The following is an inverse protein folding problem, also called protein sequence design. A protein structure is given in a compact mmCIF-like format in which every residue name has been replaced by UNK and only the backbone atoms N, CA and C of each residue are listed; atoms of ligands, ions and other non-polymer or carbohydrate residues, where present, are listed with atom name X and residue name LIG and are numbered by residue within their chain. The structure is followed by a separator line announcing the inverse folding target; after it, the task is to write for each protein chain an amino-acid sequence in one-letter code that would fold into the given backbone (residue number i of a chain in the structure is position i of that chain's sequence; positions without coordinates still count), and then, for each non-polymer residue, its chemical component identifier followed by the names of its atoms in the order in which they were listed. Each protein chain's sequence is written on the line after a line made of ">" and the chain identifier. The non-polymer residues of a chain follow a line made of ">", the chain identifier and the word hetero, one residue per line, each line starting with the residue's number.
data_IF_757369016740
#
_entry.id   IF_757369016740
#
_cell.length_a   1.000
_cell.length_b   1.000
_cell.length_c   1.000
_cell.angle_alpha   90.00
_cell.angle_beta   90.00
_cell.angle_gamma   90.00
#
_symmetry.space_group_name_H-M   'P 1'
#
loop_
_entity.id
_entity.type
_entity.pdbx_description
1 polymer ?
#
# COMPACT_ATOMS: atom_id res chain seq x y z
N UNK A 1 68.04 -45.01 -33.58
CA UNK A 1 67.56 -43.62 -34.17
C UNK A 1 66.46 -43.45 -34.36
N UNK A 2 65.85 -44.59 -33.94
CA UNK A 2 64.30 -44.11 -34.43
C UNK A 2 63.12 -43.54 -32.78
N UNK A 3 63.97 -44.24 -31.88
CA UNK A 3 63.13 -43.84 -30.64
C UNK A 3 63.12 -42.29 -29.99
N UNK A 4 63.80 -42.03 -29.88
CA UNK A 4 64.32 -40.67 -29.66
C UNK A 4 63.74 -39.48 -30.59
N UNK A 5 63.18 -39.73 -31.77
CA UNK A 5 61.67 -38.96 -32.22
C UNK A 5 60.71 -39.05 -31.93
N UNK A 6 60.33 -40.12 -31.28
CA UNK A 6 59.05 -40.40 -30.75
C UNK A 6 59.25 -39.44 -29.54
N UNK A 7 59.70 -39.44 -28.61
CA UNK A 7 59.83 -38.66 -27.46
C UNK A 7 59.77 -36.88 -27.71
N UNK A 8 60.65 -36.48 -28.49
CA UNK A 8 60.58 -35.19 -28.71
C UNK A 8 58.93 -34.84 -29.58
N UNK A 9 58.34 -35.39 -30.13
CA UNK A 9 56.70 -35.43 -30.60
C UNK A 9 55.83 -35.34 -29.43
N UNK A 10 55.47 -35.83 -28.55
CA UNK A 10 54.84 -36.05 -27.42
C UNK A 10 55.08 -34.89 -26.42
N UNK A 11 56.14 -34.45 -26.20
CA UNK A 11 56.52 -33.32 -25.32
C UNK A 11 56.60 -32.21 -26.55
N UNK A 12 56.10 -31.62 -27.82
CA UNK A 12 55.67 -30.74 -28.39
C UNK A 12 53.88 -30.35 -28.09
N UNK A 13 53.36 -31.92 -28.35
CA UNK A 13 51.78 -31.58 -28.16
C UNK A 13 51.52 -31.48 -27.01
N UNK A 14 52.18 -31.67 -25.62
CA UNK A 14 51.52 -31.59 -24.70
C UNK A 14 51.49 -29.65 -23.98
N UNK A 15 52.52 -29.12 -24.56
CA UNK A 15 52.67 -27.63 -24.28
C UNK A 15 51.06 -26.74 -24.84
N UNK A 16 50.77 -27.14 -26.12
CA UNK A 16 49.85 -26.28 -26.52
C UNK A 16 48.39 -26.46 -26.32
N UNK A 17 47.89 -27.40 -25.02
CA UNK A 17 46.93 -27.73 -24.50
C UNK A 17 46.50 -26.70 -23.14
N UNK A 18 47.13 -26.51 -22.61
CA UNK A 18 47.77 -26.26 -21.40
C UNK A 18 47.29 -24.93 -20.74
N UNK A 19 48.16 -24.11 -21.92
CA UNK A 19 47.81 -22.75 -21.61
C UNK A 19 46.91 -21.78 -22.35
N UNK A 20 45.58 -22.63 -22.26
CA UNK A 20 44.28 -21.87 -22.62
C UNK A 20 43.53 -22.79 -21.55
N UNK A 21 43.71 -23.29 -20.46
CA UNK A 21 43.34 -23.83 -19.28
C UNK A 21 43.10 -22.34 -17.98
N UNK A 22 43.39 -21.21 -18.04
CA UNK A 22 43.72 -20.28 -17.16
C UNK A 22 43.32 -18.90 -17.45
N UNK A 23 42.71 -18.93 -17.82
CA UNK A 23 41.35 -17.87 -18.10
C UNK A 23 40.12 -17.81 -17.60
N UNK A 24 40.20 -19.28 -16.76
CA UNK A 24 39.21 -18.83 -15.63
C UNK A 24 39.02 -17.50 -15.36
N UNK A 25 38.34 -16.55 -15.72
CA UNK A 25 37.93 -14.89 -14.98
C UNK A 25 37.17 -15.73 -13.50
N UNK A 26 37.21 -15.26 -12.53
CA UNK A 26 36.12 -16.22 -12.15
C UNK A 26 34.65 -15.36 -12.00
N UNK A 27 34.32 -16.25 -12.68
CA UNK A 27 32.84 -16.68 -12.43
C UNK A 27 32.74 -15.55 -10.99
N UNK A 28 32.53 -14.23 -11.19
CA UNK A 28 31.83 -14.38 -9.69
C UNK A 28 30.25 -14.35 -9.95
N UNK A 29 30.14 -15.69 -9.34
CA UNK A 29 28.89 -16.46 -9.04
C UNK A 29 28.27 -15.13 -8.08
N UNK A 30 26.89 -14.75 -9.02
CA UNK A 30 26.18 -13.91 -8.54
C UNK A 30 26.12 -14.04 -6.85
N UNK A 31 27.18 -13.58 -6.09
CA UNK A 31 26.74 -14.28 -4.65
C UNK A 31 25.43 -12.95 -4.42
N UNK A 32 24.72 -14.22 -4.33
CA UNK A 32 23.05 -13.66 -4.07
C UNK A 32 23.13 -13.12 -2.89
N UNK A 33 23.81 -11.87 -3.00
CA UNK A 33 23.73 -10.96 -1.55
C UNK A 33 22.34 -10.52 -1.54
N UNK A 34 21.61 -11.87 -0.48
CA UNK A 34 20.48 -11.45 -0.32
C UNK A 34 19.97 -10.36 0.59
N UNK A 35 20.23 -9.44 -0.18
CA UNK A 35 20.54 -7.99 0.55
C UNK A 35 19.69 -7.65 1.29
N UNK A 36 20.62 -7.72 2.79
CA UNK A 36 20.03 -7.78 3.93
C UNK A 36 18.91 -5.95 3.61
N UNK A 37 17.92 -6.72 3.92
CA UNK A 37 16.69 -5.97 3.28
C UNK A 37 16.97 -4.74 5.06
N UNK A 38 16.62 -3.22 4.73
CA UNK A 38 16.91 -2.78 5.18
C UNK A 38 16.06 -2.33 6.63
N UNK A 39 14.82 -2.89 6.18
CA UNK A 39 13.84 -2.91 7.30
C UNK A 39 13.70 -4.32 7.68
N UNK A 40 12.98 -4.18 9.06
CA UNK A 40 13.06 -5.46 10.01
C UNK A 40 11.43 -6.03 9.85
N UNK A 41 11.82 -7.06 9.11
CA UNK A 41 11.14 -7.81 7.92
C UNK A 41 10.05 -8.40 9.72
N UNK A 42 10.33 -8.93 10.18
CA UNK A 42 9.14 -9.57 11.49
C UNK A 42 8.30 -8.20 12.10
N UNK A 43 8.94 -7.09 12.18
CA UNK A 43 7.93 -6.02 12.58
C UNK A 43 6.84 -5.88 11.67
N UNK A 44 7.27 -5.72 10.18
CA UNK A 44 6.37 -5.44 9.34
C UNK A 44 5.54 -6.88 8.77
N UNK A 45 5.92 -7.82 9.02
CA UNK A 45 4.95 -9.05 9.10
C UNK A 45 3.95 -9.19 10.01
N UNK A 46 4.35 -8.71 10.69
CA UNK A 46 3.06 -8.82 12.37
C UNK A 46 2.40 -7.68 12.31
N UNK A 47 2.51 -6.17 11.86
CA UNK A 47 2.08 -5.13 12.19
C UNK A 47 1.03 -4.93 11.07
N UNK A 48 1.87 -5.22 9.83
CA UNK A 48 0.83 -5.09 8.19
C UNK A 48 -0.38 -6.53 8.34
N UNK A 49 0.48 -7.77 8.96
CA UNK A 49 -0.76 -8.62 9.17
C UNK A 49 -1.92 -7.99 10.04
N UNK A 50 -2.04 -7.60 11.16
CA UNK A 50 -3.22 -6.37 12.41
C UNK A 50 -3.82 -5.93 11.13
N UNK A 51 -2.92 -4.95 10.81
CA UNK A 51 -3.32 -4.25 9.62
C UNK A 51 -4.50 -4.54 8.93
N UNK A 52 -4.14 -5.81 7.84
CA UNK A 52 -5.52 -6.20 7.26
C UNK A 52 -6.39 -6.97 8.50
N UNK A 53 -6.62 -7.59 9.28
CA UNK A 53 -7.40 -7.76 10.21
C UNK A 53 -8.29 -6.68 10.42
N UNK A 54 -7.90 -5.42 10.66
CA UNK A 54 -8.45 -4.53 11.41
C UNK A 54 -9.14 -3.49 10.75
N UNK A 55 -8.73 -3.67 9.03
CA UNK A 55 -9.37 -2.90 7.59
C UNK A 55 -10.77 -4.21 7.76
N UNK A 56 -10.80 -5.54 7.54
CA UNK A 56 -11.92 -6.48 7.54
C UNK A 56 -12.68 -6.45 8.47
N UNK A 57 -12.35 -6.24 10.01
CA UNK A 57 -13.49 -5.99 11.04
C UNK A 57 -14.29 -5.01 10.80
N UNK A 58 -13.12 -3.25 10.75
CA UNK A 58 -13.74 -2.49 10.43
C UNK A 58 -14.97 -2.46 8.88
N UNK A 59 -14.73 -3.07 8.09
CA UNK A 59 -15.60 -3.32 6.96
C UNK A 59 -16.92 -4.17 7.23
N UNK A 60 -16.99 -4.81 8.20
CA UNK A 60 -17.65 -5.84 8.70
C UNK A 60 -18.82 -4.88 9.41
N UNK A 61 -18.06 -4.57 10.71
CA UNK A 61 -18.31 -3.36 11.38
C UNK A 61 -19.33 -2.10 10.85
N UNK A 62 -18.83 -1.71 9.84
CA UNK A 62 -19.29 -0.51 8.88
C UNK A 62 -20.80 -0.74 8.27
N UNK A 63 -21.19 -2.35 8.03
CA UNK A 63 -21.80 -2.75 7.16
C UNK A 63 -23.34 -3.27 8.27
N UNK A 64 -22.91 -2.95 9.59
CA UNK A 64 -23.62 -3.57 10.46
C UNK A 64 -24.54 -2.08 10.94
N UNK A 65 -23.35 -0.78 10.92
CA UNK A 65 -24.18 0.57 11.38
C UNK A 65 -24.90 0.97 9.93
N UNK A 66 -25.17 0.37 8.82
CA UNK A 66 -25.62 1.37 7.42
C UNK A 66 -27.18 1.91 8.00
N UNK A 67 -27.37 2.69 7.02
CA UNK A 67 -28.71 3.90 7.21
C UNK A 67 -29.74 2.87 7.93
N UNK A 68 -29.70 2.06 6.95
CA UNK A 68 -31.05 1.05 7.07
C UNK A 68 -31.40 0.91 8.75
N UNK A 69 -29.91 0.87 8.93
CA UNK A 69 -30.41 0.09 10.86
C UNK A 69 -30.02 1.46 11.48
N UNK A 70 -29.44 2.42 11.51
CA UNK A 70 -28.99 3.21 12.28
C UNK A 70 -30.81 4.63 11.98
N UNK A 71 -32.06 4.54 11.12
CA UNK A 71 -32.51 5.63 10.89
C UNK A 71 -33.65 4.33 12.08
N UNK A 72 -33.75 3.36 12.42
CA UNK A 72 -34.37 2.26 13.14
C UNK A 72 -34.03 2.73 14.60
N UNK A 73 -32.88 3.08 14.74
CA UNK A 73 -32.20 2.92 16.12
C UNK A 73 -31.12 4.27 16.30
N UNK A 74 -31.60 5.28 16.34
CA UNK A 74 -30.77 6.52 16.37
C UNK A 74 -29.34 6.15 17.33
N UNK A 75 -29.17 5.64 18.66
CA UNK A 75 -27.97 5.40 19.78
C UNK A 75 -26.81 4.79 18.56
N UNK A 76 -27.50 4.03 17.52
CA UNK A 76 -26.83 3.27 16.86
C UNK A 76 -25.89 3.87 15.90
N UNK A 77 -26.10 5.37 15.19
CA UNK A 77 -25.21 6.05 14.46
C UNK A 77 -24.35 6.63 15.50
N UNK A 78 -24.63 7.29 16.85
CA UNK A 78 -23.78 7.91 17.35
C UNK A 78 -22.15 6.62 17.90
N UNK A 79 -22.69 5.32 18.25
CA UNK A 79 -22.04 4.41 18.38
C UNK A 79 -21.33 3.95 17.25
N UNK A 80 -21.84 4.04 15.75
CA UNK A 80 -20.78 4.26 14.64
C UNK A 80 -20.02 5.27 14.49
N UNK A 81 -20.63 6.19 14.60
CA UNK A 81 -19.44 7.12 14.44
C UNK A 81 -18.09 7.16 15.88
N UNK A 82 -18.23 6.92 16.88
CA UNK A 82 -17.20 6.51 17.72
C UNK A 82 -16.84 5.43 16.75
N UNK A 83 -16.94 4.53 16.62
CA UNK A 83 -16.25 3.11 16.03
C UNK A 83 -15.38 3.87 15.30
N UNK A 84 -16.04 4.43 14.07
CA UNK A 84 -15.34 4.75 13.03
C UNK A 84 -13.76 5.91 13.49
N UNK A 85 -13.91 6.89 14.22
CA UNK A 85 -12.86 7.91 15.22
C UNK A 85 -12.07 6.69 16.06
N UNK A 86 -12.60 5.53 16.26
CA UNK A 86 -11.55 4.75 17.37
C UNK A 86 -11.21 3.52 16.16
N UNK A 87 -11.57 3.33 15.04
CA UNK A 87 -10.77 2.32 13.75
C UNK A 87 -9.86 3.42 13.23
N UNK A 88 -10.36 4.47 13.17
CA UNK A 88 -9.32 5.69 12.58
C UNK A 88 -7.96 6.01 13.52
N UNK A 89 -8.09 5.90 14.67
CA UNK A 89 -7.21 6.42 15.65
C UNK A 89 -6.48 4.82 15.61
N UNK A 90 -6.87 3.57 15.88
CA UNK A 90 -6.31 2.62 15.79
C UNK A 90 -5.35 1.98 14.53
N UNK A 91 -5.79 2.76 13.32
CA UNK A 91 -5.53 2.41 11.95
C UNK A 91 -3.74 3.34 12.16
N UNK A 92 -3.90 4.70 12.76
CA UNK A 92 -2.92 5.75 12.71
C UNK A 92 -1.94 5.05 13.61
N UNK A 93 -2.26 4.45 14.43
CA UNK A 93 -1.74 3.91 15.72
C UNK A 93 -0.50 2.52 15.03
N UNK A 94 -1.31 2.01 14.88
CA UNK A 94 -0.46 0.48 13.72
C UNK A 94 0.64 1.47 12.66
N UNK A 95 0.37 2.76 11.68
CA UNK A 95 0.66 2.75 11.19
C UNK A 95 1.98 3.70 11.60
N UNK A 96 2.09 4.16 12.74
CA UNK A 96 3.54 4.69 13.60
C UNK A 96 4.11 3.64 14.06
N UNK A 97 3.53 1.90 14.32
CA UNK A 97 4.40 1.12 15.14
C UNK A 97 5.74 0.51 13.57
N UNK A 98 4.76 0.80 12.67
CA UNK A 98 5.39 0.44 11.38
C UNK A 98 6.64 1.55 10.79
N UNK A 99 5.91 2.72 11.31
CA UNK A 99 6.62 4.36 10.79
C UNK A 99 8.54 4.16 11.03
N UNK A 100 8.71 3.33 11.97
CA UNK A 100 10.40 2.99 12.20
C UNK A 100 11.03 2.60 10.87
N UNK A 101 10.40 1.76 9.66
CA UNK A 101 10.69 1.68 8.73
C UNK A 101 10.75 2.33 7.42
N UNK A 102 9.70 2.95 7.63
CA UNK A 102 9.64 4.59 6.27
C UNK A 102 8.67 5.65 6.97
N UNK A 103 9.41 6.86 6.20
CA UNK A 103 8.57 7.83 6.49
C UNK A 103 7.80 8.10 6.39
N UNK A 104 7.07 7.56 5.21
CA UNK A 104 5.77 8.07 4.66
C UNK A 104 4.43 6.96 5.28
N UNK A 105 5.04 6.17 6.68
CA UNK A 105 3.90 5.40 7.32
C UNK A 105 3.67 6.84 8.06
N UNK A 106 5.09 7.37 8.32
CA UNK A 106 4.70 7.76 9.79
C UNK A 106 3.92 9.65 9.00
N UNK A 107 3.71 10.18 7.89
CA UNK A 107 3.23 11.38 7.30
C UNK A 107 1.76 10.99 7.42
N UNK A 108 1.71 9.30 6.62
CA UNK A 108 0.19 9.10 6.75
C UNK A 108 -0.53 8.96 7.74
N UNK A 109 0.12 8.39 9.42
CA UNK A 109 -0.44 8.40 10.48
C UNK A 109 -0.71 9.65 10.85
N UNK A 110 0.16 10.46 10.68
CA UNK A 110 -0.54 12.27 11.06
C UNK A 110 -1.44 12.47 10.54
N UNK A 111 -1.38 12.59 9.54
CA UNK A 111 -3.14 12.20 8.46
C UNK A 111 -4.16 12.10 9.17
N UNK A 112 -3.98 10.20 9.50
CA UNK A 112 -5.17 9.86 10.02
C UNK A 112 -5.64 10.80 11.31
N UNK A 113 -4.52 10.88 11.93
CA UNK A 113 -4.76 11.27 13.18
C UNK A 113 -5.54 12.69 13.22
N UNK A 114 -5.28 13.86 12.42
CA UNK A 114 -5.92 14.62 11.97
C UNK A 114 -7.59 14.64 11.55
N UNK A 115 -7.15 13.84 10.96
CA UNK A 115 -8.53 13.25 9.96
C UNK A 115 -9.61 12.36 11.57
N UNK A 116 -9.23 12.28 12.61
CA UNK A 116 -10.07 11.20 13.31
C UNK A 116 -10.13 13.16 14.82
N UNK A 117 -9.28 13.60 14.85
CA UNK A 117 -9.69 15.09 15.58
C UNK A 117 -10.44 15.75 14.78
N UNK A 118 -10.13 16.13 13.47
CA UNK A 118 -11.40 16.86 13.00
C UNK A 118 -12.92 15.61 13.02
N UNK A 119 -13.07 14.57 13.04
CA UNK A 119 -14.06 13.76 13.32
C UNK A 119 -14.77 14.12 14.36
N UNK A 120 -13.78 13.96 15.75
CA UNK A 120 -13.97 14.40 17.07
C UNK A 120 -14.82 15.82 17.32
N UNK A 121 -13.94 16.82 16.82
CA UNK A 121 -14.29 18.29 16.76
C UNK A 121 -15.87 18.73 15.84
N UNK A 122 -16.26 17.47 14.78
CA UNK A 122 -17.56 17.61 14.04
C UNK A 122 -18.95 16.78 15.08
N UNK A 123 -18.74 16.13 15.78
CA UNK A 123 -19.51 15.69 17.13
C UNK A 123 -20.75 16.97 17.28
N UNK A 124 -19.95 18.01 18.13
CA UNK A 124 -20.93 18.72 18.72
C UNK A 124 -21.55 19.75 17.36
N UNK A 125 -21.13 20.15 16.24
CA UNK A 125 -21.42 20.71 15.06
C UNK A 125 -22.80 20.27 14.63
N UNK A 126 -23.11 19.42 14.83
CA UNK A 126 -24.03 18.38 14.07
C UNK A 126 -25.72 19.38 14.09
N UNK A 127 -25.98 20.03 14.97
CA UNK A 127 -27.28 20.38 14.72
C UNK A 127 -27.81 21.47 14.03
N UNK A 128 -26.89 22.56 14.20
CA UNK A 128 -26.93 23.87 13.16
C UNK A 128 -25.90 24.56 12.82
N UNK A 129 -25.27 23.74 11.87
CA UNK A 129 -24.04 23.55 11.12
C UNK A 129 -24.44 24.89 10.04
N UNK A 130 -23.70 26.27 9.87
CA UNK A 130 -24.44 26.83 8.45
C UNK A 130 -23.41 25.84 7.52
N UNK A 131 -23.75 25.52 6.49
CA UNK A 131 -23.46 24.68 5.08
C UNK A 131 -22.23 25.61 4.48
N UNK A 132 -22.35 26.77 4.85
CA UNK A 132 -20.84 27.68 4.81
C UNK A 132 -19.56 27.18 5.18
N UNK A 133 -19.78 26.52 6.40
CA UNK A 133 -18.43 26.14 7.28
C UNK A 133 -18.27 24.51 6.98
N UNK A 134 -19.36 23.98 6.98
CA UNK A 134 -19.34 22.44 6.90
C UNK A 134 -18.52 21.89 5.27
N UNK A 135 -19.12 22.88 4.22
CA UNK A 135 -18.24 22.59 3.27
C UNK A 135 -16.72 22.60 3.38
N UNK A 136 -16.22 23.95 3.50
CA UNK A 136 -14.79 24.06 3.34
C UNK A 136 -14.10 22.97 4.06
N UNK A 137 -14.23 22.58 5.40
CA UNK A 137 -14.00 21.42 6.59
C UNK A 137 -14.14 20.00 5.70
N UNK A 138 -14.63 19.71 5.23
CA UNK A 138 -15.62 18.62 4.35
C UNK A 138 -14.04 18.54 3.13
N UNK A 139 -14.08 19.70 2.40
CA UNK A 139 -13.27 19.88 1.74
C UNK A 139 -11.48 19.50 1.96
N UNK A 140 -10.90 20.30 3.16
CA UNK A 140 -10.09 20.23 3.79
C UNK A 140 -9.40 18.81 4.66
N UNK A 141 -11.13 17.88 4.57
CA UNK A 141 -10.93 16.81 5.38
C UNK A 141 -10.41 15.53 4.26
N UNK A 142 -10.87 15.80 3.11
CA UNK A 142 -11.07 14.86 2.00
C UNK A 142 -9.71 15.34 1.38
N UNK A 143 -9.05 16.34 1.26
CA UNK A 143 -7.44 16.41 0.85
C UNK A 143 -6.73 15.66 2.28
N UNK A 144 -6.49 16.10 2.90
CA UNK A 144 -5.83 16.04 3.78
C UNK A 144 -6.14 14.14 4.09
N UNK A 145 -6.74 13.36 3.99
CA UNK A 145 -7.26 11.83 3.93
C UNK A 145 -6.75 11.65 2.59
N UNK A 146 -6.77 12.23 1.82
CA UNK A 146 -6.32 11.96 -0.01
C UNK A 146 -4.48 11.30 0.52
N UNK A 147 -3.88 13.06 0.96
CA UNK A 147 -2.76 13.21 1.01
C UNK A 147 -1.94 11.52 2.08
N UNK A 148 -2.68 11.63 3.22
CA UNK A 148 -2.71 10.19 4.52
C UNK A 148 -2.22 8.56 3.51
N UNK A 149 -3.85 8.63 2.86
CA UNK A 149 -3.32 7.08 1.63
C UNK A 149 -2.25 7.32 0.51
N UNK A 150 -1.88 8.59 0.04
CA UNK A 150 -0.72 8.80 -0.52
C UNK A 150 0.40 7.93 -0.01
N UNK A 151 0.68 8.27 1.03
CA UNK A 151 1.50 8.04 2.19
C UNK A 151 1.73 6.73 2.43
N UNK A 152 0.43 6.12 2.74
CA UNK A 152 0.70 4.59 2.99
C UNK A 152 0.74 3.98 1.61
N UNK A 153 0.21 4.47 0.31
CA UNK A 153 0.68 3.61 -0.80
C UNK A 153 2.60 4.09 -1.43
N UNK A 154 3.01 4.57 -1.07
CA UNK A 154 4.51 5.47 -1.00
C UNK A 154 5.00 4.54 0.30
N UNK A 155 4.84 4.46 1.47
CA UNK A 155 5.17 3.75 2.07
C UNK A 155 5.59 1.93 2.13
N UNK A 156 4.10 1.53 1.48
CA UNK A 156 4.01 0.04 1.08
C UNK A 156 5.40 -0.11 -0.10
N UNK A 157 5.26 0.93 -1.09
CA UNK A 157 6.46 0.81 -2.34
C UNK A 157 7.43 0.47 -1.40
N UNK A 158 8.04 1.55 -0.96
CA UNK A 158 8.83 1.43 -0.22
C UNK A 158 9.55 0.57 0.37
N UNK A 159 8.83 -0.01 1.86
CA UNK A 159 9.25 -1.02 2.68
C UNK A 159 9.58 -2.43 1.96
N UNK A 160 8.68 -2.71 0.67
CA UNK A 160 8.30 -3.93 -0.62
C UNK A 160 9.77 -3.82 -1.60
N UNK A 161 10.41 -2.71 -2.02
CA UNK A 161 11.61 -2.17 -2.85
C UNK A 161 12.65 -3.24 -2.91
N UNK A 162 13.15 -3.59 -1.68
CA UNK A 162 14.15 -4.72 -1.14
C UNK A 162 13.64 -6.37 -1.29
N UNK A 163 12.24 -6.49 -0.91
CA UNK A 163 11.63 -7.77 -0.71
C UNK A 163 11.17 -8.04 -1.67
N UNK A 164 10.27 -7.45 -2.42
CA UNK A 164 9.51 -7.79 -3.61
C UNK A 164 9.08 -6.50 -4.66
N UNK A 165 10.41 -6.34 -5.47
CA UNK A 165 9.74 -5.09 -6.81
C UNK A 165 8.61 -5.63 -7.40
N UNK A 166 8.07 -6.18 -7.76
CA UNK A 166 7.16 -6.95 -8.30
C UNK A 166 5.74 -6.41 -7.68
N UNK A 167 5.65 -6.12 -6.56
CA UNK A 167 4.42 -6.44 -5.25
C UNK A 167 4.44 -4.77 -5.10
N UNK A 168 5.79 -4.05 -4.96
CA UNK A 168 5.91 -2.89 -5.24
C UNK A 168 5.93 -2.07 -6.19
N UNK A 169 5.63 -2.24 -7.69
CA UNK A 169 5.15 -1.62 -8.65
C UNK A 169 3.71 -2.00 -8.76
N UNK A 170 3.35 -3.17 -8.18
CA UNK A 170 1.89 -3.15 -8.04
C UNK A 170 1.35 -2.03 -7.14
N UNK A 171 1.81 -1.87 -5.84
CA UNK A 171 1.40 -0.93 -5.12
C UNK A 171 1.37 0.95 -5.94
N UNK A 172 2.22 0.99 -6.58
CA UNK A 172 2.62 2.23 -7.06
C UNK A 172 1.25 2.35 -8.54
N UNK A 173 1.00 0.80 -9.24
CA UNK A 173 0.09 1.01 -10.26
C UNK A 173 -1.10 1.07 -9.34
N UNK A 174 -2.02 0.63 -8.03
CA UNK A 174 -2.97 0.92 -7.69
C UNK A 174 -2.85 2.04 -7.01
N UNK A 175 -2.29 3.17 -6.38
CA UNK A 175 -2.53 3.91 -5.99
C UNK A 175 -2.76 5.02 -7.49
N UNK A 176 -2.39 5.05 -8.51
CA UNK A 176 -2.71 5.92 -10.10
C UNK A 176 -4.22 5.38 -10.41
N UNK A 177 -4.70 4.03 -9.88
CA UNK A 177 -5.86 3.87 -10.18
C UNK A 177 -6.70 4.38 -9.70
N UNK A 178 -6.73 4.60 -8.13
CA UNK A 178 -7.31 4.94 -6.87
C UNK A 178 -7.71 6.22 -7.35
N UNK A 179 -6.05 7.12 -7.90
CA UNK A 179 -6.64 8.95 -8.37
C UNK A 179 -7.34 8.32 -9.43
N UNK A 180 -7.25 8.01 -10.22
CA UNK A 180 -8.30 7.91 -11.56
C UNK A 180 -9.86 7.76 -11.40
N UNK A 181 -10.00 6.65 -10.59
CA UNK A 181 -11.37 7.28 -9.71
C UNK A 181 -11.83 7.85 -9.08
N UNK A 182 -10.87 8.33 -8.30
CA UNK A 182 -11.09 10.03 -7.31
C UNK A 182 -11.65 11.26 -7.95
N UNK A 183 -10.77 11.20 -9.22
CA UNK A 183 -10.60 12.22 -10.07
C UNK A 183 -11.88 11.89 -11.05
N UNK A 184 -12.49 10.62 -11.41
CA UNK A 184 -13.91 10.43 -12.10
C UNK A 184 -15.24 10.66 -11.39
N UNK A 185 -15.16 10.39 -9.85
CA UNK A 185 -15.66 11.13 -9.14
C UNK A 185 -16.07 12.91 -9.72
N UNK A 186 -15.15 13.44 -9.23
CA UNK A 186 -15.01 14.81 -8.93
C UNK A 186 -15.63 15.45 -10.24
N UNK A 187 -14.59 15.14 -11.35
CA UNK A 187 -14.57 15.23 -12.78
C UNK A 187 -16.24 14.77 -13.52
N UNK A 188 -17.15 13.95 -12.57
CA UNK A 188 -18.01 13.63 -12.76
C UNK A 188 -19.50 14.14 -12.09
N UNK A 189 -19.04 14.13 -10.80
CA UNK A 189 -20.11 15.15 -9.96
C UNK A 189 -20.09 16.88 -10.66
N UNK A 190 -18.93 17.49 -11.21
CA UNK A 190 -18.97 18.82 -11.94
C UNK A 190 -19.73 18.76 -12.63
N UNK A 191 -19.74 17.60 -13.95
CA UNK A 191 -20.11 17.11 -15.24
C UNK A 191 -21.86 17.52 -15.11
N UNK A 192 -22.10 16.09 -13.94
CA UNK A 192 -23.67 16.33 -13.60
C UNK A 192 -24.42 17.45 -13.48
N UNK A 193 -23.74 18.69 -12.96
CA UNK A 193 -24.56 19.70 -13.38
C UNK A 193 -24.58 20.62 -14.72
N UNK A 194 -24.15 20.27 -15.24
CA UNK A 194 -24.38 20.49 -16.61
C UNK A 194 -25.24 19.73 -17.47
N UNK A 195 -25.03 17.89 -17.75
CA UNK A 195 -25.52 17.30 -18.31
C UNK A 195 -25.93 16.16 -17.15
N UNK A 196 -26.70 16.15 -16.49
CA UNK A 196 -26.41 15.06 -14.94
C UNK A 196 -27.09 13.81 -15.52
N UNK A 197 -27.42 13.19 -16.36
CA UNK A 197 -27.48 11.79 -16.87
C UNK A 197 -26.01 11.55 -16.74
N UNK A 198 -25.60 11.78 -17.78
CA UNK A 198 -23.90 11.72 -18.16
C UNK A 198 -23.13 11.74 -16.89
N UNK A 199 -22.78 12.71 -16.11
CA UNK A 199 -22.07 12.93 -15.30
C UNK A 199 -22.58 12.18 -13.85
N UNK A 200 -23.90 11.40 -13.96
CA UNK A 200 -24.12 10.45 -13.30
C UNK A 200 -23.69 8.88 -13.13
N UNK A 201 -23.63 8.52 -14.72
CA UNK A 201 -23.10 7.32 -15.47
C UNK A 201 -22.09 7.45 -14.87
N UNK A 202 -21.02 8.36 -15.36
CA UNK A 202 -19.42 8.36 -14.64
C UNK A 202 -19.28 8.21 -13.32
N UNK A 203 -19.95 8.63 -12.31
CA UNK A 203 -19.79 8.74 -10.88
C UNK A 203 -20.02 7.47 -10.48
N UNK A 204 -21.06 6.66 -10.97
CA UNK A 204 -21.47 5.72 -10.65
C UNK A 204 -20.50 4.59 -10.56
N UNK A 205 -19.92 4.94 -12.29
CA UNK A 205 -18.80 3.77 -12.86
C UNK A 205 -17.37 4.11 -11.86
N UNK A 206 -17.21 5.71 -11.46
CA UNK A 206 -15.99 5.76 -10.40
C UNK A 206 -16.09 5.36 -9.34
N UNK A 207 -17.42 5.01 -8.77
CA UNK A 207 -17.58 4.80 -7.47
C UNK A 207 -17.31 3.11 -7.75
N UNK A 208 -18.14 2.64 -8.44
CA UNK A 208 -17.21 1.02 -8.63
C UNK A 208 -16.39 1.10 -9.16
N UNK A 209 -15.20 1.72 -9.56
CA UNK A 209 -14.25 1.42 -9.70
C UNK A 209 -13.23 1.64 -8.21
N UNK A 210 -14.02 2.40 -7.56
CA UNK A 210 -13.15 2.90 -6.22
C UNK A 210 -13.65 1.55 -5.40
N UNK A 211 -14.76 0.85 -5.07
CA UNK A 211 -14.76 -0.86 -4.36
C UNK A 211 -13.80 -1.27 -4.89
N UNK A 212 -13.67 -1.72 -6.44
CA UNK A 212 -12.62 -2.64 -6.69
C UNK A 212 -11.17 -2.21 -6.46
N UNK A 213 -10.75 -0.70 -6.35
CA UNK A 213 -9.43 -0.46 -5.36
C UNK A 213 -9.09 -1.03 -4.24
N UNK A 214 -10.45 -0.77 -3.57
CA UNK A 214 -10.37 -1.00 -2.01
C UNK A 214 -10.36 -2.18 -2.00
N UNK A 215 -10.97 -3.29 -2.70
CA UNK A 215 -10.92 -5.01 -2.13
C UNK A 215 -9.21 -5.04 -2.47
N UNK A 216 -9.06 -4.93 -3.52
CA UNK A 216 -7.83 -5.01 -4.50
C UNK A 216 -6.33 -4.64 -3.23
N UNK A 217 -6.67 -3.49 -2.95
CA UNK A 217 -5.80 -3.19 -1.53
C UNK A 217 -5.42 -3.81 -0.21
N UNK A 218 -6.87 -4.27 0.20
CA UNK A 218 -6.91 -5.34 0.84
C UNK A 218 -6.40 -6.77 0.25
N UNK A 219 -6.21 -7.12 -0.50
CA UNK A 219 -5.31 -8.41 -1.45
C UNK A 219 -4.12 -8.14 -0.97
N UNK A 220 -3.91 -6.70 -1.43
CA UNK A 220 -2.10 -6.54 -1.50
C UNK A 220 -1.65 -6.18 -0.10
N UNK A 221 -2.26 -6.13 0.91
CA UNK A 221 -2.22 -5.56 2.08
C UNK A 221 -1.84 -7.49 2.82
N UNK A 222 -2.55 -7.97 2.36
CA UNK A 222 -2.23 -9.46 3.00
C UNK A 222 -0.99 -10.35 1.75
N UNK A 223 -0.73 -10.14 0.87
CA UNK A 223 0.09 -10.13 0.10
C UNK A 223 1.27 -9.93 0.50
N UNK A 224 1.31 -8.56 1.24
CA UNK A 224 2.90 -7.43 1.35
C UNK A 224 2.90 -8.10 2.69
N UNK A 225 2.25 -8.29 3.89
CA UNK A 225 1.99 -9.18 5.06
C UNK A 225 2.50 -10.71 4.81
N UNK A 226 2.25 -11.33 3.94
CA UNK A 226 2.82 -12.73 3.26
C UNK A 226 4.15 -12.48 3.00
N UNK A 227 4.46 -11.20 2.14
CA UNK A 227 5.83 -11.66 1.79
C UNK A 227 6.95 -11.24 2.56
N UNK A 228 6.49 -10.45 3.46
CA UNK A 228 7.40 -10.28 4.74
C UNK A 228 7.45 -12.00 5.83
N UNK A 229 6.59 -12.28 6.08
CA UNK A 229 6.43 -13.64 6.80
C UNK A 229 7.20 -15.24 6.26
N UNK A 230 7.09 -14.62 4.74
CA UNK A 230 7.96 -16.04 4.39
C UNK A 230 9.43 -15.58 3.35
N UNK A 231 10.12 -14.28 3.55
CA UNK A 231 11.40 -13.78 3.37
C UNK A 231 12.38 -14.54 4.55
N UNK A 232 13.24 -15.03 3.62
CA UNK A 232 14.44 -15.76 4.54
C UNK A 232 15.13 -15.30 5.23
N UNK A 233 15.28 -15.38 7.00
CA UNK A 233 16.05 -14.07 7.73
C UNK A 233 16.94 -15.07 8.08
#
# INVERSE_FOLDING_TARGET
>A
MDELRKDQMEERTGETGENIREMEFPVDQPEQTVKKPSVNIPLLAKWIGVLFWLIIAANIASLFTSENMTNVVPSLAFAGQILNIVTTAAYGVILLKIASESIYYRNSAICCFITAVVAVAMIPVSDDTDLALAIPVVIVSVVVSMIGEYYEYKGHTDVLNDVSPALSEKWIRLWKWYMGTFLGIIGGTVLAVMIPLIGMIIVLGATIGTMVVSVVKIVYIYKTAKAFRNYPI
#
